data_IF_287332067092
#
_entry.id   IF_287332067092
#
_cell.length_a   1.000
_cell.length_b   1.000
_cell.length_c   1.000
_cell.angle_alpha   90.00
_cell.angle_beta   90.00
_cell.angle_gamma   90.00
#
_symmetry.space_group_name_H-M   'P 1'
#
loop_
_entity.id
_entity.type
_entity.pdbx_description
1 polymer ?
#
# COMPACT_ATOMS: atom_id res chain seq x y z
N UNK A 1 -36.91 -13.04 -25.95
CA UNK A 1 -35.54 -12.17 -26.65
C UNK A 1 -34.90 -11.45 -25.26
N UNK A 2 -35.67 -10.38 -24.59
CA UNK A 2 -35.25 -9.39 -24.08
C UNK A 2 -34.03 -10.00 -22.77
N UNK A 3 -34.73 -11.09 -22.37
CA UNK A 3 -33.70 -11.78 -21.02
C UNK A 3 -32.68 -11.91 -21.55
N UNK A 4 -32.20 -12.68 -22.71
CA UNK A 4 -31.18 -12.61 -23.22
C UNK A 4 -30.38 -11.89 -23.48
N UNK A 5 -30.87 -10.52 -24.07
CA UNK A 5 -29.91 -9.91 -24.29
C UNK A 5 -29.37 -8.70 -23.30
N UNK A 6 -30.56 -8.73 -22.45
CA UNK A 6 -30.04 -8.18 -20.86
C UNK A 6 -29.26 -9.09 -19.76
N UNK A 7 -29.01 -10.46 -19.98
CA UNK A 7 -27.94 -10.98 -19.63
C UNK A 7 -27.08 -11.13 -20.16
N UNK A 8 -26.51 -10.89 -21.63
CA UNK A 8 -25.33 -11.07 -22.63
C UNK A 8 -24.82 -9.26 -21.59
N UNK A 9 -25.66 -8.45 -21.94
CA UNK A 9 -24.78 -6.88 -20.84
C UNK A 9 -24.53 -7.01 -19.80
N UNK A 10 -25.10 -7.94 -18.74
CA UNK A 10 -24.80 -7.91 -17.39
C UNK A 10 -23.58 -8.75 -17.23
N UNK A 11 -23.46 -9.78 -18.52
CA UNK A 11 -22.14 -10.43 -18.63
C UNK A 11 -21.01 -9.24 -19.01
N UNK A 12 -21.08 -8.50 -19.88
CA UNK A 12 -20.34 -7.65 -20.17
C UNK A 12 -19.71 -6.39 -19.36
N UNK A 13 -20.67 -6.48 -18.88
CA UNK A 13 -20.41 -5.31 -17.26
C UNK A 13 -19.99 -5.64 -16.36
N UNK A 14 -20.27 -7.26 -16.14
CA UNK A 14 -19.09 -7.74 -15.27
C UNK A 14 -17.77 -8.23 -15.26
N UNK A 15 -17.95 -9.11 -16.68
CA UNK A 15 -16.28 -9.05 -17.45
C UNK A 15 -15.60 -7.42 -17.20
N UNK A 16 -16.16 -6.13 -17.39
CA UNK A 16 -15.36 -5.13 -17.72
C UNK A 16 -14.67 -4.61 -16.23
N UNK A 17 -16.15 -4.78 -14.93
CA UNK A 17 -15.72 -4.68 -13.71
C UNK A 17 -14.26 -5.50 -13.08
N UNK A 18 -14.28 -6.63 -13.53
CA UNK A 18 -13.50 -7.25 -13.22
C UNK A 18 -12.02 -7.30 -13.79
N UNK A 19 -11.98 -6.84 -14.93
CA UNK A 19 -10.60 -6.65 -15.41
C UNK A 19 -10.49 -5.15 -14.66
N UNK A 20 -11.22 -4.03 -14.53
CA UNK A 20 -10.64 -3.44 -13.95
C UNK A 20 -9.93 -2.81 -12.80
N UNK A 21 -10.99 -4.24 -11.77
CA UNK A 21 -10.51 -4.42 -10.69
C UNK A 21 -9.40 -5.17 -10.54
N UNK A 22 -8.73 -5.79 -11.52
CA UNK A 22 -7.33 -6.61 -11.62
C UNK A 22 -6.20 -5.60 -11.72
N UNK A 23 -6.87 -4.46 -12.71
CA UNK A 23 -5.60 -3.64 -12.67
C UNK A 23 -5.31 -2.41 -11.74
N UNK A 24 -6.71 -2.71 -11.35
CA UNK A 24 -6.42 -1.39 -10.01
C UNK A 24 -5.80 -2.14 -9.11
N UNK A 25 -5.72 -3.20 -8.55
CA UNK A 25 -5.15 -3.66 -7.54
C UNK A 25 -3.36 -4.17 -7.64
N UNK A 26 -3.49 -4.14 -9.08
CA UNK A 26 -1.70 -4.39 -9.42
C UNK A 26 -1.48 -2.75 -8.99
N UNK A 27 -2.29 -1.63 -9.46
CA UNK A 27 -2.09 -0.47 -9.78
C UNK A 27 -1.42 0.09 -8.29
N UNK A 28 -2.27 -0.39 -6.85
CA UNK A 28 -2.14 -0.16 -5.57
C UNK A 28 -1.12 -0.86 -5.16
N UNK A 29 -0.85 -2.30 -5.57
CA UNK A 29 0.51 -3.00 -5.07
C UNK A 29 1.34 -2.10 -5.49
N UNK A 30 1.58 -1.87 -6.92
CA UNK A 30 2.96 -0.95 -7.32
C UNK A 30 2.84 0.50 -6.94
N UNK A 31 1.76 0.71 -6.49
CA UNK A 31 2.22 2.16 -5.72
C UNK A 31 2.39 2.45 -4.45
N UNK A 32 1.93 1.03 -3.55
CA UNK A 32 2.82 0.80 -2.26
C UNK A 32 4.34 0.52 -2.17
N UNK A 33 4.15 0.06 -3.24
CA UNK A 33 5.62 -0.73 -3.05
C UNK A 33 6.71 0.63 -3.77
N UNK A 34 6.28 0.87 -4.63
CA UNK A 34 6.82 2.38 -5.09
C UNK A 34 6.81 3.62 -3.78
N UNK A 35 6.33 3.40 -2.90
CA UNK A 35 6.43 4.66 -1.81
C UNK A 35 6.79 4.20 -0.75
N UNK A 36 6.50 2.97 -0.37
CA UNK A 36 7.56 2.10 0.77
C UNK A 36 9.50 2.42 -0.03
N UNK A 37 9.91 2.26 -0.95
CA UNK A 37 11.27 2.41 -1.45
C UNK A 37 11.40 3.79 -1.49
N UNK A 38 10.49 4.88 -1.82
CA UNK A 38 10.52 6.62 -1.95
C UNK A 38 11.05 6.42 -0.23
N UNK A 39 10.17 6.42 0.40
CA UNK A 39 10.46 6.16 1.79
C UNK A 39 11.87 5.78 2.46
N UNK A 40 12.12 4.92 2.16
CA UNK A 40 13.48 4.23 2.38
C UNK A 40 14.41 5.30 1.32
N UNK A 41 14.75 6.01 0.54
CA UNK A 41 15.50 6.24 0.10
C UNK A 41 15.61 7.57 0.78
N UNK A 42 14.59 8.53 0.92
CA UNK A 42 14.56 9.98 1.70
C UNK A 42 15.35 9.75 3.34
N UNK A 43 14.96 8.73 3.62
CA UNK A 43 15.76 7.86 5.04
C UNK A 43 17.52 8.06 5.18
N UNK A 44 17.48 7.07 3.86
CA UNK A 44 18.92 7.44 3.44
C UNK A 44 19.87 8.42 3.52
N UNK A 45 19.15 8.79 2.24
CA UNK A 45 20.15 9.79 1.97
C UNK A 45 19.62 10.94 3.07
N UNK A 46 19.12 11.14 4.29
CA UNK A 46 18.66 11.23 5.44
C UNK A 46 20.07 11.36 6.16
N UNK A 47 20.35 10.32 6.37
CA UNK A 47 21.52 9.67 7.59
C UNK A 47 22.82 9.73 7.03
N UNK A 48 23.07 9.59 5.46
CA UNK A 48 24.29 9.61 4.73
C UNK A 48 24.40 11.13 4.90
N UNK A 49 23.60 12.14 4.61
CA UNK A 49 23.79 13.76 4.82
C UNK A 49 24.76 14.13 6.15
N UNK A 50 23.97 13.70 7.64
CA UNK A 50 24.35 13.54 8.68
C UNK A 50 25.70 12.92 9.18
N UNK A 51 26.43 11.69 8.22
CA UNK A 51 27.36 10.98 8.78
C UNK A 51 28.36 11.63 8.01
N UNK A 52 28.09 11.70 6.08
CA UNK A 52 29.03 12.33 5.26
C UNK A 52 29.09 13.74 5.67
N UNK A 53 28.69 14.48 6.41
CA UNK A 53 28.97 16.12 6.92
C UNK A 53 30.06 17.15 6.61
N UNK A 54 30.55 16.60 5.13
CA UNK A 54 31.02 17.52 4.22
C UNK A 54 30.15 18.60 3.35
N UNK A 55 30.60 19.73 3.79
CA UNK A 55 30.17 20.92 3.03
C UNK A 55 28.64 21.16 2.48
N UNK A 56 28.07 22.00 3.72
CA UNK A 56 26.59 21.95 4.21
C UNK A 56 26.60 23.42 5.07
N UNK A 57 26.44 24.29 4.42
CA UNK A 57 26.34 25.19 5.43
C UNK A 57 25.21 25.06 6.79
N UNK A 58 24.77 25.45 7.76
CA UNK A 58 23.67 25.43 9.07
C UNK A 58 22.51 25.47 7.88
N UNK A 59 22.06 26.33 7.52
CA UNK A 59 21.18 26.79 6.96
C UNK A 59 20.61 26.00 5.58
N UNK A 60 21.62 25.47 4.85
CA UNK A 60 21.48 24.13 4.08
C UNK A 60 20.74 23.01 4.60
N UNK A 61 21.39 22.70 5.83
CA UNK A 61 21.33 21.32 6.37
C UNK A 61 19.75 21.37 7.27
N UNK A 62 19.62 23.07 7.68
CA UNK A 62 18.08 23.09 8.30
C UNK A 62 16.97 22.58 7.13
N UNK A 63 17.04 23.33 5.65
CA UNK A 63 16.10 23.17 4.64
C UNK A 63 15.92 21.52 4.27
N UNK A 64 17.24 21.08 4.22
CA UNK A 64 16.98 19.83 3.74
C UNK A 64 16.52 18.75 5.06
N UNK A 65 16.57 18.77 6.23
CA UNK A 65 15.77 18.68 7.23
C UNK A 65 14.06 18.41 7.29
N UNK A 66 13.67 19.67 6.84
CA UNK A 66 12.38 20.18 6.70
C UNK A 66 11.96 19.09 5.58
N UNK A 67 12.54 19.52 4.46
CA UNK A 67 12.24 18.85 3.26
C UNK A 67 11.80 17.12 3.37
N UNK A 68 13.01 16.32 3.84
CA UNK A 68 12.50 15.15 4.48
C UNK A 68 11.43 15.38 5.41
N UNK A 69 11.28 15.89 6.45
CA UNK A 69 10.04 16.17 7.13
C UNK A 69 8.94 16.08 6.30
N UNK A 70 8.72 16.64 5.40
CA UNK A 70 7.59 16.81 4.49
C UNK A 70 7.21 16.30 3.40
N UNK A 71 8.67 15.24 3.01
CA UNK A 71 8.36 14.11 2.31
C UNK A 71 8.22 12.76 2.93
N UNK A 72 8.58 12.42 4.29
CA UNK A 72 7.80 11.44 4.96
C UNK A 72 6.39 11.44 5.43
N UNK A 73 5.99 12.67 5.45
CA UNK A 73 4.67 12.89 5.90
C UNK A 73 4.21 12.89 4.68
N UNK A 74 4.30 13.21 3.80
CA UNK A 74 3.21 13.23 2.58
C UNK A 74 3.18 12.26 1.79
N UNK A 75 4.67 10.94 2.19
CA UNK A 75 4.15 9.49 1.53
C UNK A 75 3.08 8.69 2.66
N UNK A 76 3.40 8.93 4.37
CA UNK A 76 2.98 8.77 5.17
C UNK A 76 1.09 8.62 5.15
N UNK A 77 0.70 9.71 4.80
CA UNK A 77 -0.26 10.62 4.41
C UNK A 77 -1.55 9.42 3.19
N UNK A 78 -0.15 9.65 2.27
CA UNK A 78 -0.84 9.07 0.98
C UNK A 78 -1.03 7.27 1.10
N UNK A 79 -0.21 7.13 2.16
CA UNK A 79 -0.57 5.37 2.21
C UNK A 79 -1.64 5.21 3.47
N UNK A 80 -1.74 5.96 4.38
CA UNK A 80 -3.09 5.65 4.98
C UNK A 80 -4.48 6.26 4.13
N UNK A 81 -4.32 6.84 3.34
CA UNK A 81 -5.26 7.14 2.59
C UNK A 81 -5.86 6.20 2.07
N UNK A 82 -4.81 5.50 1.00
CA UNK A 82 -4.86 3.97 0.49
C UNK A 82 -5.33 3.46 1.57
N UNK A 83 -5.31 3.07 2.60
CA UNK A 83 -5.51 1.83 3.36
C UNK A 83 -7.01 1.83 3.62
N UNK A 84 -7.17 3.63 3.68
CA UNK A 84 -8.65 3.93 4.67
C UNK A 84 -9.41 3.59 3.07
N UNK A 85 -8.90 3.97 2.01
CA UNK A 85 -9.96 3.54 1.02
C UNK A 85 -10.49 2.10 0.98
N UNK A 86 -9.42 1.10 1.10
CA UNK A 86 -9.67 -0.15 0.86
C UNK A 86 -10.01 -1.07 1.98
N UNK A 87 -9.96 -0.55 3.23
CA UNK A 87 -10.64 -0.78 4.63
C UNK A 87 -12.37 -0.24 4.14
N UNK A 88 -12.64 1.03 3.94
CA UNK A 88 -13.81 1.61 3.68
C UNK A 88 -14.46 0.79 2.95
N UNK A 89 -13.69 0.49 1.31
CA UNK A 89 -14.36 -0.49 0.42
C UNK A 89 -14.70 -1.72 0.79
N UNK A 90 -14.44 -2.55 1.77
CA UNK A 90 -14.33 -3.83 2.29
C UNK A 90 -15.72 -3.81 3.16
N UNK A 91 -15.66 -3.04 4.13
CA UNK A 91 -16.84 -2.61 4.40
C UNK A 91 -17.97 -2.52 4.03
N UNK A 92 -17.78 -1.31 3.22
CA UNK A 92 -18.97 -1.44 2.15
C UNK A 92 -19.32 -2.64 1.68
N UNK A 93 -18.41 -3.51 0.83
CA UNK A 93 -18.96 -5.25 0.38
C UNK A 93 -19.35 -5.67 1.33
N UNK A 94 -18.93 -5.92 2.29
CA UNK A 94 -19.22 -7.01 3.14
C UNK A 94 -20.74 -6.63 3.73
N UNK A 95 -21.33 -5.01 3.95
CA UNK A 95 -22.69 -4.53 4.56
C UNK A 95 -23.70 -4.74 2.92
N UNK A 96 -23.09 -4.84 1.58
CA UNK A 96 -23.91 -5.14 0.59
C UNK A 96 -23.59 -6.62 1.03
N UNK A 97 -23.24 -7.47 0.98
CA UNK A 97 -22.58 -9.19 0.96
C UNK A 97 -24.00 -9.30 1.68
N UNK A 98 -23.86 -9.00 2.75
CA UNK A 98 -25.30 -9.30 4.57
C UNK A 98 -26.38 -9.25 3.42
N UNK A 99 -27.00 -8.19 3.09
CA UNK A 99 -27.51 -7.43 2.48
C UNK A 99 -28.37 -8.21 1.39
N UNK A 100 -27.45 -8.65 0.61
CA UNK A 100 -27.85 -9.55 -0.87
C UNK A 100 -27.79 -11.15 -0.31
N UNK A 101 -27.24 -11.81 0.89
CA UNK A 101 -27.96 -12.44 1.44
C UNK A 101 -29.08 -12.98 1.59
N UNK A 102 -29.81 -11.92 2.95
CA UNK A 102 -30.85 -11.71 3.61
C UNK A 102 -32.31 -11.54 2.21
N UNK A 103 -32.01 -10.61 1.02
CA UNK A 103 -33.00 -11.12 0.29
C UNK A 103 -32.98 -12.41 -0.82
N UNK A 104 -31.62 -12.70 -1.09
CA UNK A 104 -31.64 -14.12 -2.05
C UNK A 104 -32.14 -15.06 -0.72
N UNK A 105 -32.41 -15.14 0.55
CA UNK A 105 -33.22 -16.28 1.00
C UNK A 105 -34.52 -16.10 1.00
N UNK A 106 -35.16 -14.68 0.97
CA UNK A 106 -36.52 -14.35 1.04
C UNK A 106 -37.31 -14.52 -0.93
N UNK A 107 -36.26 -14.19 -1.49
CA UNK A 107 -36.93 -13.92 -3.00
C UNK A 107 -37.12 -15.82 -3.68
N UNK A 108 -38.41 -15.93 -4.36
CA UNK A 108 -38.70 -16.96 -4.61
C UNK A 108 -38.43 -17.24 -6.08
N UNK A 109 -38.16 -16.06 -6.93
CA UNK A 109 -37.92 -15.90 -8.04
C UNK A 109 -35.94 -16.56 -8.68
N UNK A 110 -36.34 -17.52 -9.53
CA UNK A 110 -35.21 -18.09 -10.31
C UNK A 110 -33.98 -17.10 -10.29
N UNK A 111 -34.51 -16.30 -11.51
CA UNK A 111 -33.70 -14.98 -11.70
C UNK A 111 -33.21 -14.32 -11.25
N UNK A 112 -33.63 -13.91 -10.06
CA UNK A 112 -33.33 -13.10 -8.95
C UNK A 112 -32.33 -13.62 -8.10
N UNK A 113 -32.47 -15.09 -8.01
CA UNK A 113 -31.79 -15.97 -7.21
C UNK A 113 -30.69 -16.33 -8.20
N UNK A 114 -30.24 -15.95 -9.37
CA UNK A 114 -28.82 -16.47 -10.21
C UNK A 114 -28.10 -15.05 -10.59
N UNK A 115 -28.70 -13.56 -10.26
CA UNK A 115 -28.37 -12.42 -10.79
C UNK A 115 -27.57 -12.46 -8.86
N UNK A 116 -28.94 -12.75 -7.83
CA UNK A 116 -27.66 -12.15 -6.82
C UNK A 116 -26.43 -13.47 -6.27
N UNK A 117 -26.83 -14.61 -7.10
CA UNK A 117 -25.20 -15.59 -6.75
C UNK A 117 -24.44 -15.23 -8.07
N UNK A 118 -24.98 -14.40 -8.86
CA UNK A 118 -23.76 -13.83 -9.93
C UNK A 118 -22.82 -12.72 -9.07
N UNK A 119 -23.69 -11.70 -8.40
CA UNK A 119 -23.57 -10.69 -7.94
C UNK A 119 -22.30 -10.86 -6.66
N UNK A 120 -22.85 -12.09 -5.63
CA UNK A 120 -22.36 -12.68 -4.43
C UNK A 120 -21.07 -13.54 -4.85
N UNK A 121 -20.95 -14.00 -6.17
CA UNK A 121 -19.62 -14.27 -7.01
C UNK A 121 -18.25 -13.47 -7.18
N UNK A 122 -19.23 -12.59 -7.45
CA UNK A 122 -18.21 -11.41 -7.95
C UNK A 122 -18.13 -10.72 -6.38
N UNK A 123 -18.43 -10.55 -5.78
CA UNK A 123 -18.78 -10.34 -4.46
C UNK A 123 -17.74 -11.46 -3.48
N UNK A 124 -17.81 -12.44 -4.08
CA UNK A 124 -16.64 -13.45 -3.20
C UNK A 124 -15.24 -13.69 -3.62
N UNK A 125 -15.71 -13.95 -4.98
CA UNK A 125 -14.20 -13.42 -5.99
C UNK A 125 -13.57 -11.73 -5.21
N UNK A 126 -14.11 -11.18 -4.67
CA UNK A 126 -13.65 -10.02 -3.95
C UNK A 126 -13.72 -10.85 -2.73
N UNK A 127 -12.65 -11.95 -2.52
CA UNK A 127 -11.96 -12.03 -1.56
C UNK A 127 -12.05 -10.62 -0.61
N UNK A 128 -11.83 -10.29 0.49
CA UNK A 128 -12.00 -9.29 1.17
C UNK A 128 -10.45 -8.87 1.97
N UNK A 129 -9.58 -8.82 0.67
CA UNK A 129 -8.35 -8.49 0.53
C UNK A 129 -7.69 -8.36 -0.79
N UNK A 130 -7.65 -6.93 -0.69
CA UNK A 130 -7.10 -6.36 -1.68
C UNK A 130 -5.61 -7.32 -1.71
N UNK A 131 -6.14 -8.50 -2.53
CA UNK A 131 -4.69 -9.57 -2.30
C UNK A 131 -4.37 -9.58 -4.03
N UNK A 132 -3.28 -8.59 -3.86
CA UNK A 132 -2.28 -8.74 -5.14
C UNK A 132 -1.15 -9.46 -4.83
N UNK A 133 -1.99 -11.34 -5.30
CA UNK A 133 -0.60 -11.94 -5.14
C UNK A 133 -0.06 -12.30 -4.18
N UNK A 134 -1.12 -12.35 -3.27
CA UNK A 134 -0.88 -12.99 -1.84
C UNK A 134 -0.58 -12.47 -0.35
N UNK A 135 -0.33 -10.64 -1.19
CA UNK A 135 -0.11 -9.38 -0.05
C UNK A 135 -1.65 -8.85 0.30
N UNK A 136 -2.04 -8.89 1.65
CA UNK A 136 -3.34 -8.92 1.77
C UNK A 136 -2.80 -7.02 2.36
N UNK A 137 -3.77 -6.37 1.52
CA UNK A 137 -3.63 -4.89 2.21
C UNK A 137 -4.35 -4.32 2.63
N UNK A 138 -3.98 -4.38 4.33
CA UNK A 138 -4.81 -3.97 4.96
C UNK A 138 -4.10 -3.52 6.43
N UNK A 139 -4.25 -2.73 7.86
CA UNK A 139 -3.46 -2.24 8.51
C UNK A 139 -2.23 -3.09 9.20
N UNK A 140 -2.40 -4.29 8.77
CA UNK A 140 -1.02 -5.67 8.77
C UNK A 140 0.11 -4.94 8.07
N UNK A 141 -0.30 -4.71 6.91
CA UNK A 141 0.72 -3.96 6.39
C UNK A 141 1.62 -2.84 6.03
N UNK A 142 0.42 -2.00 6.43
CA UNK A 142 1.17 -1.01 7.66
C UNK A 142 2.27 -0.99 8.88
N UNK A 143 1.93 -2.10 9.21
CA UNK A 143 2.65 -2.13 10.55
C UNK A 143 4.44 -3.17 10.66
N UNK A 144 3.92 -3.91 9.03
CA UNK A 144 4.94 -4.56 8.66
C UNK A 144 5.82 -3.78 7.87
N UNK A 145 5.28 -3.15 7.13
CA UNK A 145 6.02 -1.94 6.24
C UNK A 145 6.84 -1.13 7.35
N UNK A 146 5.70 -0.19 8.89
CA UNK A 146 6.88 0.45 9.46
C UNK A 146 8.02 -0.60 10.12
N UNK A 147 7.65 -1.47 10.28
CA UNK A 147 8.68 -2.19 10.73
C UNK A 147 9.94 -2.84 10.21
N UNK A 148 9.51 -2.83 8.79
CA UNK A 148 10.68 -2.81 7.87
C UNK A 148 11.20 -1.47 7.75
N UNK A 149 11.06 -0.45 7.51
CA UNK A 149 11.69 0.91 7.40
C UNK A 149 12.47 1.04 9.07
N UNK A 150 11.78 0.77 10.39
CA UNK A 150 12.55 0.80 11.43
C UNK A 150 13.98 -0.34 11.08
N UNK A 151 13.58 -1.09 10.91
CA UNK A 151 14.80 -2.39 10.78
C UNK A 151 15.67 -1.69 9.68
N UNK A 152 15.55 -1.62 8.45
CA UNK A 152 16.32 -0.58 7.18
C UNK A 152 17.30 0.22 8.13
N UNK A 153 16.18 1.61 8.69
CA UNK A 153 17.07 2.64 9.18
C UNK A 153 18.18 2.03 10.60
N UNK A 154 17.85 1.28 11.54
CA UNK A 154 18.67 0.54 12.23
C UNK A 154 20.09 -0.06 11.54
N UNK A 155 19.61 -0.81 10.71
CA UNK A 155 20.52 -1.67 10.13
C UNK A 155 21.50 -0.57 9.34
N UNK A 156 21.49 0.48 8.77
CA UNK A 156 22.00 1.58 8.12
C UNK A 156 22.53 2.11 9.20
N UNK A 157 22.33 2.39 10.34
CA UNK A 157 22.59 3.27 11.96
C UNK A 157 23.96 2.56 12.11
N UNK A 158 23.85 1.31 12.17
CA UNK A 158 24.45 0.01 12.70
C UNK A 158 26.05 0.40 11.62
N UNK A 159 25.56 0.38 10.10
CA UNK A 159 26.91 0.22 9.54
C UNK A 159 27.42 1.70 9.44
N UNK A 160 26.66 2.97 9.13
CA UNK A 160 27.54 4.62 9.31
C UNK A 160 28.47 4.51 10.81
N UNK A 161 28.26 3.81 11.74
CA UNK A 161 28.60 3.76 13.28
C UNK A 161 30.08 2.58 12.99
N UNK A 162 30.03 1.81 12.38
CA UNK A 162 31.10 1.23 12.12
C UNK A 162 32.30 1.35 11.26
N UNK A 163 31.57 2.53 10.03
CA UNK A 163 32.68 3.00 9.25
C UNK A 163 32.75 3.93 10.12
N UNK A 164 33.07 4.99 10.80
CA UNK A 164 33.44 5.91 11.68
C UNK A 164 34.62 5.98 12.16
N UNK A 165 34.04 4.26 12.89
CA UNK A 165 35.20 3.51 13.70
C UNK A 165 36.62 3.38 13.48
N UNK A 166 36.49 3.09 12.00
CA UNK A 166 37.68 2.49 11.03
C UNK A 166 38.41 3.88 10.57
N UNK A 167 38.08 5.02 10.57
CA UNK A 167 38.58 6.23 10.48
C UNK A 167 39.48 6.86 11.46
N UNK A 168 39.30 6.44 12.33
CA UNK A 168 39.86 6.93 13.65
C UNK A 168 41.61 6.57 14.00
N UNK A 169 41.69 5.49 13.00
CA UNK A 169 43.42 4.93 13.42
C UNK A 169 44.28 5.47 12.31
N UNK A 170 44.26 6.24 11.40
CA UNK A 170 44.96 6.53 10.46
C UNK A 170 46.08 7.92 10.60
N UNK A 171 46.24 8.71 11.63
CA UNK A 171 46.32 10.03 12.16
C UNK A 171 46.93 9.71 13.26
N UNK A 172 48.02 8.94 13.96
CA UNK A 172 48.47 9.08 15.06
C UNK A 172 49.90 8.50 15.03
N UNK A 173 50.63 8.10 14.12
CA UNK A 173 52.24 7.25 13.76
C UNK A 173 52.54 8.18 12.87
N UNK A 174 51.72 9.66 12.64
CA UNK A 174 53.44 10.83 11.83
C UNK A 174 53.14 12.34 12.63
N UNK A 175 54.09 12.65 13.47
CA UNK A 175 54.80 13.79 14.03
C UNK A 175 55.18 13.43 15.90
#
# INVERSE_FOLDING_TARGET
MEITALKKQHLAISDAVHILKMVFSLHLLSTILMTFTQIIFHLYFYLMQIHLGLYLSNEDRQIFFEACIIAVTYYSIKLMLIVWACETGKNQAMEISSTVHDVFNNASNKQIKYEMRLFSLQLSHCENTFSAKGLTVDATLLTEMAGGIITYVLILIQFLFMSSSCGGKSLKDTI
#
